data_IF_097644077437
#
_entry.id   IF_097644077437
#
_cell.length_a   1.000
_cell.length_b   1.000
_cell.length_c   1.000
_cell.angle_alpha   90.00
_cell.angle_beta   90.00
_cell.angle_gamma   90.00
#
_symmetry.space_group_name_H-M   'P 1'
#
loop_
_entity.id
_entity.type
_entity.pdbx_description
1 polymer ?
#
# COMPACT_ATOMS: atom_id res chain seq x y z
N UNK A 1 43.20 -38.38 -49.78
CA UNK A 1 42.21 -38.40 -48.67
C UNK A 1 42.26 -36.96 -47.85
N UNK A 2 41.36 -36.58 -47.95
CA UNK A 2 41.58 -34.50 -47.05
C UNK A 2 40.24 -34.13 -46.78
N UNK A 3 40.44 -34.15 -45.41
CA UNK A 3 39.25 -33.90 -44.07
C UNK A 3 38.43 -32.36 -44.69
N UNK A 4 37.08 -32.74 -43.85
CA UNK A 4 36.20 -32.11 -44.07
C UNK A 4 36.02 -31.37 -42.79
N UNK A 5 35.80 -29.78 -43.12
CA UNK A 5 36.28 -28.86 -42.09
C UNK A 5 34.90 -27.96 -41.41
N UNK A 6 34.06 -28.81 -40.09
CA UNK A 6 33.40 -28.35 -39.98
C UNK A 6 32.98 -27.30 -39.19
N UNK A 7 32.48 -25.84 -39.96
CA UNK A 7 31.87 -24.63 -39.41
C UNK A 7 31.22 -25.01 -37.78
N UNK A 8 32.26 -24.45 -36.26
CA UNK A 8 31.06 -24.42 -35.56
C UNK A 8 30.44 -23.02 -35.62
N UNK A 9 29.20 -23.33 -35.46
CA UNK A 9 27.87 -22.06 -34.74
C UNK A 9 28.12 -21.50 -33.59
N UNK A 10 28.66 -20.81 -32.98
CA UNK A 10 28.67 -19.94 -31.84
C UNK A 10 27.33 -19.23 -31.75
N UNK A 11 26.73 -20.15 -31.35
CA UNK A 11 25.05 -19.65 -30.51
C UNK A 11 25.43 -18.96 -29.22
N UNK A 12 24.99 -17.22 -29.86
CA UNK A 12 25.06 -16.09 -28.32
C UNK A 12 24.30 -16.60 -27.74
N UNK A 13 24.03 -16.64 -26.51
CA UNK A 13 23.00 -16.35 -25.52
C UNK A 13 21.86 -15.60 -25.67
N UNK A 14 20.81 -15.11 -25.51
CA UNK A 14 20.02 -13.76 -25.78
C UNK A 14 19.31 -13.87 -24.45
N UNK A 15 20.46 -13.01 -23.55
CA UNK A 15 20.28 -12.96 -21.63
C UNK A 15 18.97 -11.95 -22.09
N UNK A 16 17.66 -12.34 -21.76
CA UNK A 16 16.50 -11.68 -21.70
C UNK A 16 16.30 -10.53 -20.49
N UNK A 17 17.10 -9.59 -20.42
CA UNK A 17 16.61 -8.88 -19.65
C UNK A 17 15.09 -8.65 -19.26
N UNK A 18 14.93 -9.19 -17.93
CA UNK A 18 14.01 -8.62 -17.28
C UNK A 18 13.62 -7.53 -16.87
N UNK A 19 13.02 -6.21 -17.78
CA UNK A 19 12.70 -5.25 -17.42
C UNK A 19 12.18 -5.38 -16.13
N UNK A 20 12.62 -4.97 -15.10
CA UNK A 20 11.53 -4.28 -13.91
C UNK A 20 11.04 -2.80 -14.03
N UNK A 21 9.78 -3.11 -14.59
CA UNK A 21 8.90 -1.94 -14.66
C UNK A 21 8.34 -1.45 -13.62
N UNK A 22 9.16 -0.45 -12.56
CA UNK A 22 8.72 0.14 -11.63
C UNK A 22 7.30 0.50 -11.83
N UNK A 23 6.04 -0.04 -10.38
CA UNK A 23 5.08 0.54 -10.37
C UNK A 23 5.04 2.21 -10.60
N UNK A 24 4.90 2.55 -11.87
CA UNK A 24 4.82 4.29 -12.11
C UNK A 24 3.12 4.25 -11.56
N UNK A 25 3.16 5.78 -11.28
CA UNK A 25 1.53 5.89 -11.23
C UNK A 25 0.65 6.08 -12.57
N UNK A 26 -0.60 6.10 -12.76
CA UNK A 26 -1.10 6.05 -14.28
C UNK A 26 -0.84 7.47 -14.97
N UNK A 27 0.20 7.63 -16.18
CA UNK A 27 0.04 8.47 -16.99
C UNK A 27 -1.02 8.59 -18.06
N UNK A 28 -1.84 9.40 -17.38
CA UNK A 28 -3.27 9.70 -18.45
C UNK A 28 -2.74 10.54 -19.59
N UNK A 29 -1.28 11.34 -19.79
CA UNK A 29 -1.33 12.12 -20.84
C UNK A 29 -0.05 11.79 -21.75
N UNK A 30 0.00 10.30 -21.35
CA UNK A 30 0.39 8.95 -21.86
C UNK A 30 0.20 8.87 -24.04
N UNK A 31 1.22 9.35 -24.98
CA UNK A 31 1.16 9.34 -26.01
C UNK A 31 -0.22 8.31 -26.89
N UNK A 32 0.11 6.91 -25.80
CA UNK A 32 -0.39 5.58 -26.25
C UNK A 32 -1.28 4.83 -24.66
N UNK A 33 -2.64 5.01 -24.55
CA UNK A 33 -2.62 4.76 -23.64
C UNK A 33 -3.79 3.07 -24.32
N UNK A 34 -3.56 2.02 -23.62
CA UNK A 34 -4.22 0.39 -23.55
C UNK A 34 -5.57 0.76 -23.47
N UNK A 35 -6.24 -0.36 -23.80
CA UNK A 35 -7.75 -0.36 -23.97
C UNK A 35 -8.43 -0.05 -22.06
N UNK A 36 -7.53 -1.10 -21.60
CA UNK A 36 -7.65 -0.60 -19.74
C UNK A 36 -7.24 0.57 -19.37
N UNK A 37 -6.12 1.41 -19.76
CA UNK A 37 -5.56 2.33 -19.61
C UNK A 37 -6.64 3.75 -20.15
N UNK A 38 -7.05 3.70 -21.21
CA UNK A 38 -8.03 4.53 -21.61
C UNK A 38 -9.81 4.60 -20.53
N UNK A 39 -9.87 3.15 -20.13
CA UNK A 39 -11.63 3.64 -19.45
C UNK A 39 -10.85 3.98 -18.03
N UNK A 40 -9.70 3.82 -17.52
CA UNK A 40 -9.33 4.29 -16.50
C UNK A 40 -9.10 5.39 -15.95
N UNK A 41 -8.60 6.39 -16.92
CA UNK A 41 -8.21 8.09 -17.50
C UNK A 41 -9.59 8.50 -17.32
N UNK A 42 -10.67 7.56 -18.45
CA UNK A 42 -11.43 8.70 -18.70
C UNK A 42 -12.96 8.20 -17.32
N UNK A 43 -12.54 7.74 -16.76
CA UNK A 43 -13.78 7.77 -15.51
C UNK A 43 -12.80 8.08 -14.22
N UNK A 44 -13.16 8.77 -13.41
CA UNK A 44 -12.79 9.03 -12.24
C UNK A 44 -12.58 7.90 -11.10
N UNK A 45 -13.70 7.33 -10.96
CA UNK A 45 -13.65 6.41 -10.31
C UNK A 45 -12.45 4.92 -10.23
N UNK A 46 -12.76 4.79 -11.61
CA UNK A 46 -11.19 3.94 -11.82
C UNK A 46 -9.86 3.99 -11.67
N UNK A 47 -9.81 5.62 -11.89
CA UNK A 47 -8.94 6.94 -11.63
C UNK A 47 -8.55 6.44 -9.96
N UNK A 48 -9.44 6.99 -9.28
CA UNK A 48 -9.30 6.64 -7.68
C UNK A 48 -9.18 5.42 -7.32
N UNK A 49 -9.86 4.64 -8.02
CA UNK A 49 -9.38 2.89 -7.58
C UNK A 49 -8.23 2.30 -8.62
N UNK A 50 -7.46 2.91 -9.20
CA UNK A 50 -6.18 2.70 -9.74
C UNK A 50 -4.77 3.40 -8.39
N UNK A 51 -5.00 4.67 -7.80
CA UNK A 51 -4.39 5.01 -7.03
C UNK A 51 -4.57 4.54 -5.88
N UNK A 52 -5.42 4.30 -5.35
CA UNK A 52 -5.78 3.14 -3.93
C UNK A 52 -5.05 1.81 -3.98
N UNK A 53 -5.23 1.58 -4.88
CA UNK A 53 -4.18 0.28 -5.19
C UNK A 53 -3.13 0.09 -4.89
N UNK A 54 -2.49 1.24 -5.63
CA UNK A 54 -1.29 1.47 -5.84
C UNK A 54 -0.14 2.15 -4.62
N UNK A 55 -0.94 2.55 -3.54
CA UNK A 55 -0.90 3.12 -2.32
C UNK A 55 -0.93 1.64 -1.49
N UNK A 56 -1.76 1.06 -1.53
CA UNK A 56 -2.01 -0.78 -0.68
C UNK A 56 -1.01 -1.71 -1.32
N UNK A 57 -0.29 -1.11 -2.46
CA UNK A 57 0.85 -2.32 -3.15
C UNK A 57 2.29 -1.63 -2.73
N UNK A 58 2.04 -0.39 -2.59
CA UNK A 58 3.66 0.45 -1.67
C UNK A 58 3.34 -0.07 -0.21
N UNK A 59 2.21 0.06 0.31
CA UNK A 59 2.25 -0.59 1.95
C UNK A 59 2.48 -1.71 1.65
N UNK A 60 2.04 -2.67 0.92
CA UNK A 60 2.10 -4.25 0.91
C UNK A 60 3.53 -4.37 0.58
N UNK A 61 4.64 -3.83 -0.33
CA UNK A 61 6.04 -3.48 -0.40
C UNK A 61 6.93 -3.50 0.88
N UNK A 62 6.59 -3.03 1.83
CA UNK A 62 7.00 -2.36 2.84
C UNK A 62 7.45 -3.29 3.36
N UNK A 63 5.89 -4.17 3.99
CA UNK A 63 5.71 -5.37 4.84
C UNK A 63 6.08 -6.77 4.59
N UNK A 64 5.90 -6.97 3.14
CA UNK A 64 6.34 -8.40 2.42
C UNK A 64 7.25 -8.86 2.73
N UNK A 65 7.38 -9.84 3.16
CA UNK A 65 8.59 -10.84 3.45
C UNK A 65 9.49 -11.39 1.58
N UNK A 66 8.59 -11.04 0.66
CA UNK A 66 9.20 -11.13 -0.15
C UNK A 66 8.99 -10.42 -1.11
N UNK A 67 9.71 -9.19 -1.53
CA UNK A 67 9.04 -8.09 -2.58
C UNK A 67 9.36 -8.38 -3.96
N UNK A 68 9.85 -9.24 -4.34
CA UNK A 68 10.15 -10.03 -5.68
C UNK A 68 9.15 -10.47 -5.85
N UNK A 69 8.45 -11.46 -5.31
CA UNK A 69 7.21 -12.10 -4.61
C UNK A 69 5.90 -11.55 -5.35
N UNK A 70 5.83 -10.77 -4.49
CA UNK A 70 5.31 -9.62 -4.45
C UNK A 70 4.81 -9.01 -5.67
N UNK A 71 6.04 -8.36 -6.57
CA UNK A 71 6.01 -7.39 -7.11
C UNK A 71 5.52 -8.90 -8.84
N UNK A 72 6.26 -9.92 -8.66
CA UNK A 72 5.48 -11.16 -10.11
C UNK A 72 4.03 -10.94 -10.02
N UNK A 73 3.50 -11.13 -8.95
CA UNK A 73 1.95 -11.12 -9.05
C UNK A 73 1.56 -9.86 -9.18
N UNK A 74 1.62 -8.89 -8.81
CA UNK A 74 1.55 -7.62 -9.15
C UNK A 74 1.33 -7.61 -10.91
N UNK A 75 2.77 -8.02 -11.30
CA UNK A 75 2.29 -7.82 -12.64
C UNK A 75 1.63 -8.69 -13.31
N UNK A 76 1.43 -10.18 -12.95
CA UNK A 76 0.77 -11.14 -13.16
C UNK A 76 -0.89 -9.93 -13.29
N UNK A 77 -1.16 -9.75 -11.98
CA UNK A 77 -2.66 -8.95 -11.95
C UNK A 77 -2.93 -7.80 -12.91
N UNK A 78 -1.79 -6.53 -13.50
CA UNK A 78 -1.47 -5.94 -14.41
C UNK A 78 -2.08 -6.34 -15.71
N UNK A 79 -0.91 -7.68 -16.16
CA UNK A 79 -1.32 -8.77 -17.53
C UNK A 79 -2.77 -9.40 -17.38
N UNK A 80 -3.44 -9.49 -16.64
CA UNK A 80 -4.60 -9.79 -16.49
C UNK A 80 -5.92 -8.82 -16.51
N UNK A 81 -5.33 -7.70 -16.15
CA UNK A 81 -6.27 -6.70 -16.29
C UNK A 81 -6.44 -5.95 -17.40
N UNK A 82 -5.67 -5.78 -18.51
CA UNK A 82 -5.19 -5.44 -19.65
C UNK A 82 -6.43 -6.27 -20.74
N UNK A 83 -6.88 -7.69 -19.56
CA UNK A 83 -7.52 -8.45 -20.76
C UNK A 83 -9.26 -8.14 -20.46
N UNK A 84 -9.68 -7.27 -20.08
CA UNK A 84 -11.12 -6.73 -19.41
C UNK A 84 -11.38 -6.07 -20.67
N UNK A 85 -12.95 -6.13 -21.11
CA UNK A 85 -13.81 -5.88 -21.94
C UNK A 85 -14.57 -4.79 -21.86
N UNK A 86 -14.97 -4.46 -20.74
CA UNK A 86 -15.63 -3.63 -20.04
C UNK A 86 -15.39 -2.67 -18.95
N UNK A 87 -15.74 -1.94 -18.11
CA UNK A 87 -15.48 -1.05 -16.99
C UNK A 87 -15.98 -2.10 -16.02
N UNK A 88 -16.82 -2.63 -16.00
CA UNK A 88 -17.66 -3.91 -15.11
C UNK A 88 -16.33 -4.79 -14.41
N UNK A 89 -15.67 -5.56 -15.68
CA UNK A 89 -14.72 -6.36 -15.52
C UNK A 89 -13.33 -5.62 -15.09
N UNK A 90 -12.78 -4.05 -15.55
CA UNK A 90 -12.42 -3.53 -14.51
C UNK A 90 -12.30 -3.26 -12.91
N UNK A 91 -13.62 -2.82 -12.62
CA UNK A 91 -14.27 -2.18 -11.13
C UNK A 91 -14.03 -3.91 -10.26
N UNK A 92 -14.12 -4.48 -10.90
CA UNK A 92 -14.02 -6.30 -9.91
C UNK A 92 -12.64 -6.10 -9.94
N UNK A 93 -11.88 -6.20 -11.06
CA UNK A 93 -10.57 -6.77 -11.04
C UNK A 93 -9.75 -6.05 -10.02
N UNK A 94 -9.79 -4.44 -9.83
CA UNK A 94 -9.59 -3.82 -8.91
C UNK A 94 -9.94 -3.79 -7.37
N UNK A 95 -11.04 -4.32 -7.19
CA UNK A 95 -11.94 -4.62 -6.03
C UNK A 95 -10.88 -6.15 -5.70
N UNK A 96 -10.93 -7.03 -6.25
CA UNK A 96 -10.05 -7.69 -5.65
C UNK A 96 -8.75 -8.07 -5.42
N UNK A 97 -7.83 -7.27 -6.20
CA UNK A 97 -6.68 -6.84 -5.96
C UNK A 97 -6.58 -5.97 -4.70
N UNK A 98 -7.34 -5.12 -4.36
CA UNK A 98 -7.27 -4.78 -3.39
C UNK A 98 -7.77 -5.41 -2.25
N UNK A 99 -8.83 -6.09 -2.23
CA UNK A 99 -8.78 -6.95 -1.45
C UNK A 99 -7.63 -8.04 -0.48
N UNK A 100 -7.34 -8.48 -1.48
CA UNK A 100 -5.77 -9.69 -1.61
C UNK A 100 -4.77 -8.70 -0.77
N UNK A 101 -4.74 -7.57 -1.86
CA UNK A 101 -3.55 -6.72 -0.51
C UNK A 101 -4.15 -6.15 0.44
N UNK A 102 -5.04 -5.91 0.86
CA UNK A 102 -5.11 -5.31 2.61
C UNK A 102 -5.11 -6.97 3.32
N UNK A 103 -5.67 -8.44 2.95
CA UNK A 103 -5.68 -9.39 3.39
C UNK A 103 -4.05 -9.36 3.54
N UNK A 104 -3.31 -9.45 2.56
CA UNK A 104 -1.45 -9.36 3.15
C UNK A 104 -1.06 -8.99 3.85
N UNK A 105 -1.71 -7.15 3.93
CA UNK A 105 -0.90 -6.23 4.70
C UNK A 105 -1.14 -6.59 6.18
N UNK A 106 -2.51 -7.18 6.21
CA UNK A 106 -2.99 -7.21 7.47
C UNK A 106 -2.08 -9.22 8.32
N UNK A 107 -1.86 -9.66 6.89
CA UNK A 107 -1.57 -11.02 7.81
C UNK A 107 0.30 -10.91 7.97
N UNK A 108 0.89 -10.09 7.28
CA UNK A 108 2.38 -9.50 7.41
C UNK A 108 2.60 -8.70 8.61
N UNK A 109 0.99 -7.79 8.78
CA UNK A 109 1.40 -7.00 10.34
C UNK A 109 1.54 -7.94 11.39
N UNK A 110 1.57 -9.09 11.25
CA UNK A 110 1.06 -10.21 12.65
C UNK A 110 2.46 -11.41 12.59
N UNK A 111 3.15 -11.64 13.73
CA UNK A 111 2.62 -11.49 15.05
C UNK A 111 2.64 -9.55 15.41
N UNK A 112 2.84 -9.48 16.48
CA UNK A 112 2.90 -7.57 16.89
C UNK A 112 4.55 -7.92 16.95
N UNK A 113 4.71 -6.99 16.23
CA UNK A 113 6.08 -6.69 16.57
C UNK A 113 6.68 -4.67 16.81
N UNK A 114 5.70 -4.42 17.00
CA UNK A 114 5.55 -2.87 17.55
C UNK A 114 6.05 -2.97 18.70
N UNK A 115 7.22 -1.80 18.94
CA UNK A 115 7.22 -1.48 20.27
C UNK A 115 6.68 0.22 20.92
N UNK A 116 5.52 -0.34 21.95
CA UNK A 116 4.91 0.59 22.06
C UNK A 116 5.73 2.09 22.45
N UNK A 117 6.84 1.85 22.60
CA UNK A 117 7.99 3.42 23.02
C UNK A 117 8.37 3.91 21.70
N UNK A 118 8.11 2.98 20.84
CA UNK A 118 8.27 3.92 19.12
C UNK A 118 7.39 4.69 18.66
N UNK A 119 6.06 4.05 18.57
CA UNK A 119 4.81 4.90 18.52
C UNK A 119 4.64 6.11 18.96
N UNK A 120 5.23 7.04 20.20
CA UNK A 120 4.89 7.48 20.99
C UNK A 120 5.51 8.81 19.77
N UNK A 121 4.96 10.04 19.94
CA UNK A 121 6.02 11.11 19.32
C UNK A 121 4.72 11.78 18.08
N UNK A 122 5.22 12.39 17.15
CA UNK A 122 4.69 13.35 16.10
C UNK A 122 4.56 12.57 14.92
N UNK A 123 3.51 12.34 14.18
CA UNK A 123 3.60 11.51 12.89
C UNK A 123 2.62 12.11 11.91
N UNK A 124 3.00 12.06 10.50
CA UNK A 124 2.59 12.60 9.14
C UNK A 124 2.07 11.82 8.40
N UNK A 125 1.05 11.96 7.67
CA UNK A 125 0.79 11.17 6.12
C UNK A 125 1.64 11.19 5.22
N UNK A 126 1.54 9.62 4.86
CA UNK A 126 2.53 10.16 3.51
C UNK A 126 1.12 9.39 2.15
N UNK A 127 1.00 10.67 1.67
CA UNK A 127 -0.21 11.12 0.88
C UNK A 127 -1.34 11.31 1.46
N UNK A 128 -2.29 10.01 1.60
CA UNK A 128 -3.66 9.61 2.16
C UNK A 128 -3.86 9.15 3.56
N UNK A 129 -3.95 9.59 4.67
CA UNK A 129 -4.32 9.57 6.18
C UNK A 129 -5.62 9.99 6.65
N UNK A 130 -6.18 9.22 7.12
CA UNK A 130 -7.18 9.58 8.38
C UNK A 130 -7.12 10.50 9.09
N UNK A 131 -6.08 11.10 9.07
CA UNK A 131 -5.17 12.03 10.06
C UNK A 131 -4.51 12.37 9.00
N UNK A 132 -3.90 13.83 8.96
CA UNK A 132 -2.71 14.69 7.69
C UNK A 132 -1.32 14.51 8.72
N UNK A 133 -2.15 14.36 10.19
CA UNK A 133 -0.91 14.78 11.32
C UNK A 133 -1.62 14.31 12.55
N UNK A 134 -0.95 13.70 13.36
CA UNK A 134 -1.02 12.86 14.86
C UNK A 134 -0.12 13.35 15.49
N UNK A 135 -0.52 12.92 16.97
CA UNK A 135 0.08 13.18 18.09
C UNK A 135 -0.16 11.40 18.85
N UNK A 136 0.89 10.69 19.24
CA UNK A 136 0.50 9.86 20.26
C UNK A 136 1.32 10.40 21.22
N UNK A 137 1.27 11.19 22.35
CA UNK A 137 1.49 11.52 23.35
C UNK A 137 1.85 10.47 24.93
N UNK A 138 2.87 10.59 25.20
CA UNK A 138 3.54 9.34 26.62
C UNK A 138 2.00 9.77 27.41
N UNK A 139 1.05 10.61 27.83
CA UNK A 139 -0.32 10.94 28.55
C UNK A 139 -0.69 9.89 28.06
N UNK A 140 -1.13 8.94 26.92
CA UNK A 140 -2.35 8.43 26.49
C UNK A 140 -3.15 9.17 26.00
N UNK A 141 -2.55 10.85 25.10
CA UNK A 141 -3.41 11.56 24.69
C UNK A 141 -2.99 11.66 23.70
N UNK A 142 -4.53 11.87 22.76
CA UNK A 142 -4.10 11.44 21.11
C UNK A 142 -4.18 12.92 20.67
N UNK A 143 -3.55 13.72 19.52
CA UNK A 143 -3.80 15.27 19.80
C UNK A 143 -3.66 14.93 17.78
N UNK A 144 -4.90 15.24 17.39
CA UNK A 144 -4.84 15.59 15.98
C UNK A 144 -4.63 16.99 15.92
N UNK A 145 -3.76 17.31 15.01
CA UNK A 145 -3.09 19.10 14.84
C UNK A 145 -4.36 19.87 14.35
N UNK A 146 -4.57 21.14 15.48
CA UNK A 146 -5.28 21.90 15.13
C UNK A 146 -6.16 22.56 14.22
N UNK A 147 -5.84 21.77 12.88
CA UNK A 147 -6.87 22.65 11.43
C UNK A 147 -7.44 21.61 10.99
N UNK A 148 -7.43 20.24 10.96
CA UNK A 148 -8.20 19.50 10.06
C UNK A 148 -8.82 18.73 11.00
N UNK A 149 -9.31 18.44 12.43
CA UNK A 149 -9.74 16.91 13.10
C UNK A 149 -9.97 17.40 14.19
N UNK A 150 -10.25 19.03 15.08
CA UNK A 150 -10.13 19.22 16.29
C UNK A 150 -11.10 18.52 17.16
N UNK A 151 -11.58 17.51 16.78
CA UNK A 151 -12.56 16.82 17.67
C UNK A 151 -12.31 15.69 18.09
N UNK A 152 -11.13 15.38 17.72
CA UNK A 152 -10.43 14.23 18.02
C UNK A 152 -8.88 14.83 18.84
N UNK A 153 -8.46 16.13 19.07
CA UNK A 153 -7.58 16.43 20.42
C UNK A 153 -7.76 16.19 21.67
N UNK A 154 -7.18 15.83 22.48
CA UNK A 154 -7.37 15.06 23.48
C UNK A 154 -7.82 14.24 24.07
N UNK A 155 -7.93 13.37 22.47
CA UNK A 155 -8.98 11.64 23.42
C UNK A 155 -7.69 10.75 23.85
N UNK A 156 -8.51 9.83 24.67
CA UNK A 156 -7.35 9.06 25.10
C UNK A 156 -7.37 7.75 24.30
N UNK A 157 -6.14 7.54 24.15
CA UNK A 157 -6.02 5.76 23.00
C UNK A 157 -5.08 5.33 24.19
N UNK A 158 -5.30 3.86 23.68
CA UNK A 158 -5.08 2.62 24.30
C UNK A 158 -3.94 1.64 22.98
N UNK A 159 -2.95 0.60 23.51
CA UNK A 159 -2.53 0.01 22.72
C UNK A 159 -2.73 -1.21 23.47
N UNK A 160 -3.43 -2.18 22.67
CA UNK A 160 -2.91 -3.78 23.09
C UNK A 160 -1.59 -4.96 22.31
N UNK A 161 -0.65 -4.93 22.85
CA UNK A 161 -0.15 -5.67 22.40
C UNK A 161 0.34 -7.16 21.82
N UNK A 162 -0.75 -7.68 22.60
CA UNK A 162 -0.97 -9.13 22.46
C UNK A 162 -1.81 -9.08 20.99
N UNK A 163 -2.62 -8.33 20.19
CA UNK A 163 -3.05 -8.17 18.56
C UNK A 163 -2.34 -7.10 17.66
N UNK A 164 -1.80 -6.33 18.44
CA UNK A 164 -0.94 -4.92 17.51
C UNK A 164 -2.08 -3.65 17.31
N UNK A 165 -3.15 -3.55 18.21
CA UNK A 165 -4.57 -2.41 18.12
C UNK A 165 -4.45 -1.58 19.04
N UNK A 166 -4.12 -0.60 18.24
CA UNK A 166 -4.11 1.03 18.93
C UNK A 166 -6.14 0.84 18.63
N UNK A 167 -6.31 1.81 19.52
CA UNK A 167 -7.45 2.60 20.10
C UNK A 167 -7.50 4.16 20.57
N UNK A 168 -8.54 4.75 19.78
CA UNK A 168 -8.46 6.16 19.77
C UNK A 168 -10.22 6.29 20.23
N UNK A 169 -10.26 7.10 21.71
CA UNK A 169 -11.29 7.30 21.72
C UNK A 169 -12.17 8.07 21.24
N UNK A 170 -13.29 7.98 21.37
CA UNK A 170 -14.65 8.69 20.53
C UNK A 170 -14.60 10.56 19.86
N UNK A 171 -14.09 11.03 18.94
CA UNK A 171 -14.48 12.49 18.30
C UNK A 171 -16.04 13.14 19.08
N UNK A 172 -16.12 14.00 19.07
CA UNK A 172 -17.42 15.21 19.38
C UNK A 172 -18.56 14.54 18.64
N UNK A 173 -18.28 13.60 17.42
CA UNK A 173 -19.25 13.16 16.55
C UNK A 173 -19.73 11.97 16.94
N UNK A 174 -18.68 11.43 17.88
CA UNK A 174 -19.12 9.99 18.68
C UNK A 174 -18.40 8.91 17.73
N UNK A 175 -17.64 9.00 16.61
CA UNK A 175 -16.84 8.16 16.11
C UNK A 175 -15.34 7.55 17.00
N UNK A 176 -15.70 6.63 17.20
CA UNK A 176 -13.92 6.08 17.55
C UNK A 176 -13.30 5.34 16.51
N UNK A 177 -11.79 5.47 16.74
CA UNK A 177 -11.01 4.65 15.71
C UNK A 177 -10.66 3.58 16.18
N UNK A 178 -10.39 2.57 15.55
CA UNK A 178 -9.34 1.10 15.70
C UNK A 178 -8.34 0.58 15.02
N UNK A 179 -7.18 0.53 14.85
CA UNK A 179 -6.14 0.13 14.02
C UNK A 179 -5.35 -0.62 14.48
N UNK A 180 -5.02 -1.92 13.65
CA UNK A 180 -3.90 -2.78 13.66
C UNK A 180 -2.76 -1.65 13.25
N UNK A 181 -1.47 -1.86 14.04
CA UNK A 181 -0.04 -1.34 13.70
C UNK A 181 0.57 -2.20 13.41
N UNK A 182 1.55 -1.90 12.11
CA UNK A 182 2.73 -1.90 11.68
C UNK A 182 3.95 -1.17 11.91
N UNK A 183 4.77 -1.73 11.91
CA UNK A 183 6.13 -0.46 12.02
C UNK A 183 7.50 -1.34 11.70
N UNK A 184 7.35 -1.14 10.36
CA UNK A 184 8.41 -1.28 9.17
C UNK A 184 9.69 -0.52 9.05
N UNK A 185 9.77 0.30 10.12
CA UNK A 185 10.85 0.85 10.79
C UNK A 185 10.72 1.57 11.68
N UNK A 186 11.40 2.49 12.18
CA UNK A 186 11.53 3.36 13.22
C UNK A 186 10.64 4.55 12.80
N UNK A 187 11.09 5.45 11.87
CA UNK A 187 10.29 6.78 11.20
C UNK A 187 9.54 5.96 10.69
N UNK A 188 8.55 4.90 10.51
CA UNK A 188 7.41 4.77 9.31
C UNK A 188 6.66 3.58 10.16
N UNK A 189 5.03 4.05 10.49
CA UNK A 189 3.98 3.39 11.28
C UNK A 189 3.05 3.35 10.26
N UNK A 190 2.30 2.39 10.03
CA UNK A 190 1.23 1.95 9.08
C UNK A 190 0.18 1.98 10.30
N UNK A 191 -0.87 2.43 9.89
CA UNK A 191 -2.11 2.28 10.62
C UNK A 191 -3.05 1.33 9.23
N UNK A 192 -3.70 0.35 9.86
CA UNK A 192 -4.63 -0.22 9.33
C UNK A 192 -6.01 -0.77 9.98
N UNK A 193 -6.95 -0.18 9.21
CA UNK A 193 -8.36 0.32 9.87
C UNK A 193 -8.72 -1.16 10.33
N UNK A 194 -9.39 -1.27 10.99
CA UNK A 194 -9.73 -2.34 11.98
C UNK A 194 -11.17 -2.82 11.25
N UNK A 195 -11.95 -2.18 10.75
CA UNK A 195 -13.13 -2.21 9.67
C UNK A 195 -12.72 -2.89 8.44
N UNK A 196 -12.26 -2.01 7.69
CA UNK A 196 -11.83 -1.66 6.01
C UNK A 196 -10.55 -2.72 6.07
N UNK A 197 -9.59 -2.77 6.61
CA UNK A 197 -8.17 -3.43 6.22
C UNK A 197 -7.66 -2.19 5.60
N UNK A 198 -8.50 -0.78 5.37
CA UNK A 198 -7.44 0.04 4.87
C UNK A 198 -6.20 0.22 5.58
N UNK A 199 -4.94 0.57 5.08
CA UNK A 199 -3.50 1.02 5.38
C UNK A 199 -3.13 2.10 4.95
N UNK A 200 -2.12 2.56 5.69
CA UNK A 200 -2.13 4.00 5.60
C UNK A 200 -0.80 4.53 6.13
N UNK A 201 0.25 5.38 5.32
CA UNK A 201 1.77 5.26 5.83
C UNK A 201 1.85 6.44 6.33
N UNK A 202 2.20 6.69 7.75
CA UNK A 202 2.96 7.73 8.40
C UNK A 202 4.60 7.80 8.50
N UNK A 203 4.62 9.01 8.09
CA UNK A 203 6.50 8.89 8.78
C UNK A 203 6.20 9.91 10.14
N UNK A 204 7.47 9.76 10.95
CA UNK A 204 7.88 10.04 12.52
C UNK A 204 8.26 11.77 12.23
N UNK A 205 7.88 12.84 12.46
CA UNK A 205 8.71 14.23 12.36
C UNK A 205 9.48 14.43 13.42
N UNK A 206 8.92 13.79 14.65
CA UNK A 206 9.86 14.05 15.61
C UNK A 206 10.01 13.03 16.90
#
# INVERSE_FOLDING_TARGET
MHAAIQASRLALPLMALLAAVPARAMDCAAPRLSGAETWICATPALLMADMSLNDSYRIAALLAPSRPALRREQQAWLRAREQCRDQRCLRQSYVDRARQLRARIRDWAQPCAVDPRRILGDWESIRSGTFDQFQLAPGHRFHSWLHQRPEFNDKPWTFAASDCRLSIGAGRDGIAFAFLLAQPRPDRLILIDSGSLDAQLYKKLR
#
